data_IF_619627658797
#
_entry.id   IF_619627658797
#
_cell.length_a   1.000
_cell.length_b   1.000
_cell.length_c   1.000
_cell.angle_alpha   90.00
_cell.angle_beta   90.00
_cell.angle_gamma   90.00
#
_symmetry.space_group_name_H-M   'P 1'
#
loop_
_entity.id
_entity.type
_entity.pdbx_description
1 polymer ?
#
# COMPACT_ATOMS: atom_id res chain seq x y z
N UNK A 1 -10.85 -18.68 3.94
CA UNK A 1 -9.45 -17.80 4.68
C UNK A 1 -9.70 -16.61 5.19
N UNK A 2 -9.33 -16.00 6.49
CA UNK A 2 -9.29 -14.45 6.50
C UNK A 2 -8.06 -13.90 6.58
N UNK A 3 -7.82 -12.66 5.90
CA UNK A 3 -7.17 -11.78 5.89
C UNK A 3 -7.26 -10.72 6.61
N UNK A 4 -6.35 -10.52 7.39
CA UNK A 4 -6.46 -9.15 8.67
C UNK A 4 -4.89 -8.15 8.42
N UNK A 5 -5.45 -6.90 7.90
CA UNK A 5 -5.07 -5.85 7.69
C UNK A 5 -4.53 -4.92 8.23
N UNK A 6 -3.34 -4.75 8.36
CA UNK A 6 -2.96 -3.65 9.81
C UNK A 6 -2.52 -2.25 9.47
N UNK A 7 -2.66 -1.17 9.89
CA UNK A 7 -2.02 -0.24 9.77
C UNK A 7 -0.39 -0.03 10.31
N UNK A 8 0.35 1.19 9.54
CA UNK A 8 1.36 1.17 10.39
C UNK A 8 1.33 2.05 12.20
N UNK A 9 2.04 1.00 12.80
CA UNK A 9 1.24 1.36 14.55
C UNK A 9 2.81 2.46 15.34
N UNK A 10 2.49 2.94 16.39
CA UNK A 10 3.41 2.80 17.37
C UNK A 10 3.08 1.97 18.21
N UNK A 11 3.69 1.89 19.58
CA UNK A 11 3.91 0.85 20.57
C UNK A 11 2.60 0.89 20.93
N UNK A 12 2.21 1.75 21.53
CA UNK A 12 1.00 1.76 21.74
C UNK A 12 -0.06 1.33 21.21
N UNK A 13 -0.09 1.31 19.78
CA UNK A 13 -0.98 0.52 18.69
C UNK A 13 -0.63 -1.08 18.61
N UNK A 14 0.53 -1.45 19.07
CA UNK A 14 0.82 -2.74 18.63
C UNK A 14 0.23 -3.24 19.72
N UNK A 15 0.34 -2.81 20.95
CA UNK A 15 -0.26 -3.47 22.34
C UNK A 15 -1.97 -3.50 21.92
N UNK A 16 -2.92 -2.67 21.26
CA UNK A 16 -4.02 -2.83 20.91
C UNK A 16 -4.10 -4.25 19.35
N UNK A 17 -2.83 -4.12 18.96
CA UNK A 17 -3.00 -5.22 17.77
C UNK A 17 -2.60 -6.98 18.97
N UNK A 18 -2.13 -6.87 19.20
CA UNK A 18 -1.71 -7.84 20.77
C UNK A 18 -2.81 -8.86 20.89
N UNK A 19 -3.78 -7.71 21.26
CA UNK A 19 -5.44 -8.46 22.15
C UNK A 19 -6.20 -9.01 20.82
N UNK A 20 -6.24 -8.55 19.49
CA UNK A 20 -6.34 -8.76 18.25
C UNK A 20 -5.76 -9.75 17.65
N UNK A 21 -4.60 -10.09 18.32
CA UNK A 21 -3.81 -11.07 17.48
C UNK A 21 -4.23 -12.52 18.30
N UNK A 22 -4.37 -12.49 19.78
CA UNK A 22 -4.59 -13.25 20.66
C UNK A 22 -5.92 -13.62 20.30
N UNK A 23 -6.58 -13.27 19.76
CA UNK A 23 -8.35 -13.58 18.85
C UNK A 23 -8.39 -14.35 18.09
N UNK A 24 -7.61 -13.94 17.01
CA UNK A 24 -7.41 -14.00 15.40
C UNK A 24 -6.91 -15.41 15.79
N UNK A 25 -5.76 -15.78 16.47
CA UNK A 25 -4.72 -17.13 16.49
C UNK A 25 -5.78 -18.00 17.30
N UNK A 26 -6.66 -17.76 18.37
CA UNK A 26 -7.58 -18.82 18.51
C UNK A 26 -8.61 -19.36 17.66
N UNK A 27 -9.04 -18.65 16.41
CA UNK A 27 -9.90 -18.99 15.90
C UNK A 27 -9.87 -20.27 14.45
N UNK A 28 -10.34 -21.22 14.73
CA UNK A 28 -10.38 -22.52 13.90
C UNK A 28 -9.33 -22.30 12.51
N UNK A 29 -10.16 -21.00 11.81
CA UNK A 29 -9.46 -21.22 10.47
C UNK A 29 -7.42 -20.25 10.19
N UNK A 30 -7.47 -20.53 9.24
CA UNK A 30 -6.15 -20.08 8.62
C UNK A 30 -6.21 -18.43 8.57
N UNK A 31 -5.57 -18.10 9.45
CA UNK A 31 -5.56 -16.45 9.53
C UNK A 31 -4.29 -15.52 9.03
N UNK A 32 -4.44 -14.81 7.53
CA UNK A 32 -2.95 -14.15 7.48
C UNK A 32 -3.18 -12.95 8.32
N UNK A 33 -1.86 -12.18 8.20
CA UNK A 33 -1.80 -10.95 9.06
C UNK A 33 -1.06 -9.81 8.12
N UNK A 34 -1.53 -9.09 7.10
CA UNK A 34 -0.82 -7.97 6.48
C UNK A 34 -0.49 -6.47 7.19
N UNK A 35 0.81 -6.98 7.77
CA UNK A 35 2.20 -6.02 7.95
C UNK A 35 2.49 -4.90 7.25
N UNK A 36 2.27 -3.80 7.76
CA UNK A 36 2.67 -2.83 6.90
C UNK A 36 3.77 -1.86 7.77
N UNK A 37 4.26 -2.20 9.09
CA UNK A 37 5.42 -2.10 9.51
C UNK A 37 6.17 -3.13 10.13
N UNK A 38 7.50 -3.11 10.86
CA UNK A 38 8.16 -4.24 10.76
C UNK A 38 8.39 -4.45 12.63
N UNK A 39 7.61 -3.62 13.47
CA UNK A 39 7.18 -4.06 15.22
C UNK A 39 6.30 -5.28 14.53
N UNK A 40 4.80 -5.05 14.01
CA UNK A 40 4.28 -5.80 13.80
C UNK A 40 4.45 -7.41 13.20
N UNK A 41 5.32 -6.75 12.49
CA UNK A 41 6.09 -8.60 12.34
C UNK A 41 6.64 -9.37 13.05
N UNK A 42 7.24 -8.55 13.92
CA UNK A 42 8.22 -8.86 14.92
C UNK A 42 7.20 -9.29 16.14
N UNK A 43 6.00 -8.98 16.51
CA UNK A 43 5.35 -9.36 17.15
C UNK A 43 4.66 -10.77 16.56
N UNK A 44 4.30 -10.55 15.47
CA UNK A 44 3.59 -11.82 14.46
C UNK A 44 4.78 -13.14 14.66
N UNK A 45 5.71 -12.86 14.72
CA UNK A 45 6.94 -13.84 14.67
C UNK A 45 7.40 -14.22 16.20
N UNK A 46 7.33 -13.88 17.30
CA UNK A 46 7.55 -13.56 18.79
C UNK A 46 6.46 -14.65 19.50
N UNK A 47 5.62 -13.62 19.01
CA UNK A 47 4.00 -14.23 20.12
C UNK A 47 2.82 -14.79 19.25
N UNK A 48 3.13 -15.37 17.91
CA UNK A 48 1.85 -15.64 17.34
C UNK A 48 2.09 -16.27 15.96
N UNK A 49 3.23 -17.65 16.27
CA UNK A 49 3.59 -18.58 15.12
C UNK A 49 2.34 -19.59 14.65
N UNK A 50 0.95 -19.02 14.99
CA UNK A 50 -0.38 -19.56 13.79
C UNK A 50 -0.58 -18.39 12.94
N UNK A 51 -0.21 -17.27 12.99
CA UNK A 51 -0.75 -16.26 11.96
C UNK A 51 0.62 -16.45 11.36
N UNK A 52 0.12 -15.73 10.24
CA UNK A 52 0.72 -16.34 8.74
C UNK A 52 0.80 -14.79 7.97
N UNK A 53 1.64 -14.45 8.13
CA UNK A 53 2.70 -12.93 8.15
C UNK A 53 2.55 -12.79 6.59
N UNK A 54 2.16 -11.35 6.11
CA UNK A 54 1.69 -11.42 4.77
C UNK A 54 2.44 -10.12 4.64
N UNK A 55 3.67 -9.61 3.42
CA UNK A 55 4.19 -8.26 3.21
C UNK A 55 3.08 -7.11 2.59
N UNK A 56 2.62 -6.47 3.51
CA UNK A 56 1.94 -5.55 2.97
C UNK A 56 2.53 -4.54 1.93
N UNK A 57 1.52 -3.59 1.15
CA UNK A 57 1.72 -3.07 0.23
C UNK A 57 2.68 -1.64 0.92
N UNK A 58 2.44 -1.19 1.86
CA UNK A 58 2.92 0.11 2.40
C UNK A 58 4.48 -0.10 2.64
N UNK A 59 5.24 -1.17 3.12
CA UNK A 59 6.51 -1.45 3.16
C UNK A 59 7.24 -1.50 1.71
N UNK A 60 6.51 -1.39 0.68
CA UNK A 60 7.44 -1.48 -0.42
C UNK A 60 7.93 0.48 -0.74
N UNK A 61 9.00 0.03 -1.35
CA UNK A 61 9.96 1.67 -1.70
C UNK A 61 9.69 2.38 -2.94
N UNK A 62 8.63 1.92 -3.73
CA UNK A 62 8.59 2.55 -4.95
C UNK A 62 7.99 3.74 -4.99
N UNK A 63 8.64 4.55 -6.13
CA UNK A 63 8.10 6.07 -6.12
C UNK A 63 6.78 5.64 -6.57
N UNK A 64 5.43 6.38 -6.39
CA UNK A 64 3.74 6.02 -6.35
C UNK A 64 3.22 7.62 -6.43
N UNK A 65 4.32 8.77 -7.14
CA UNK A 65 3.25 9.70 -7.38
C UNK A 65 3.15 10.10 -8.63
N UNK A 66 1.49 9.85 -8.85
CA UNK A 66 1.24 10.04 -10.19
C UNK A 66 1.72 11.53 -10.87
N UNK A 67 1.96 12.60 -10.28
CA UNK A 67 2.44 14.10 -10.50
C UNK A 67 3.68 13.70 -11.20
N UNK A 68 4.74 12.78 -11.25
CA UNK A 68 6.02 12.85 -11.35
C UNK A 68 6.12 11.66 -12.74
N UNK A 69 5.42 10.75 -12.17
CA UNK A 69 4.79 9.45 -13.63
C UNK A 69 5.28 10.11 -14.99
N UNK A 70 4.59 11.38 -15.23
CA UNK A 70 4.66 11.37 -16.75
C UNK A 70 6.09 11.89 -17.15
N UNK A 71 6.65 12.49 -16.44
CA UNK A 71 8.27 12.70 -16.48
C UNK A 71 9.28 11.82 -16.93
N UNK A 72 8.96 10.43 -16.19
CA UNK A 72 9.97 9.61 -16.59
C UNK A 72 9.42 8.56 -17.23
N UNK A 73 8.02 8.74 -17.82
CA UNK A 73 7.40 8.13 -18.99
C UNK A 73 7.58 8.88 -20.31
N UNK A 74 8.01 10.01 -20.15
CA UNK A 74 8.26 10.68 -21.41
C UNK A 74 9.28 9.77 -22.80
N UNK A 75 9.14 10.26 -23.62
CA UNK A 75 9.80 9.48 -25.03
C UNK A 75 11.37 10.22 -24.79
N UNK A 76 11.65 11.68 -24.31
CA UNK A 76 12.46 11.68 -24.00
C UNK A 76 13.43 11.52 -22.51
N UNK A 77 13.05 10.92 -21.69
CA UNK A 77 13.32 10.57 -19.86
C UNK A 77 14.53 10.07 -20.12
N UNK A 78 15.45 10.40 -19.17
CA UNK A 78 16.93 9.54 -19.10
C UNK A 78 16.77 8.03 -19.48
N UNK A 79 17.32 7.84 -20.57
CA UNK A 79 17.33 6.23 -19.98
C UNK A 79 17.75 6.00 -18.52
N UNK A 80 17.28 4.73 -18.21
CA UNK A 80 17.08 4.14 -16.70
C UNK A 80 16.56 4.89 -15.79
N UNK A 81 15.56 6.32 -16.01
CA UNK A 81 15.17 6.34 -14.77
C UNK A 81 13.88 5.85 -14.54
N UNK A 82 13.34 5.05 -15.40
CA UNK A 82 12.02 4.08 -14.94
C UNK A 82 12.54 3.10 -13.95
N UNK A 83 13.88 2.26 -14.61
CA UNK A 83 14.21 1.12 -13.86
C UNK A 83 14.50 1.84 -12.20
N UNK A 84 15.05 2.82 -12.05
CA UNK A 84 15.71 3.75 -11.05
C UNK A 84 14.51 4.14 -10.13
N UNK A 85 13.02 4.30 -10.03
CA UNK A 85 12.35 4.77 -9.71
C UNK A 85 11.38 3.37 -9.41
N UNK A 86 12.07 2.56 -9.78
CA UNK A 86 10.71 0.70 -9.56
C UNK A 86 11.45 -0.08 -8.61
N UNK A 87 12.59 -0.36 -7.58
CA UNK A 87 13.17 -0.67 -6.89
C UNK A 87 12.42 -0.73 -5.35
N UNK A 88 11.47 -1.50 -5.22
CA UNK A 88 10.72 -1.90 -3.98
C UNK A 88 11.33 -3.01 -3.63
N UNK A 89 12.82 -3.38 -4.02
CA UNK A 89 13.55 -4.31 -3.05
C UNK A 89 13.46 -5.34 -2.99
N UNK A 90 12.35 -6.10 -3.56
CA UNK A 90 11.94 -7.85 -3.10
C UNK A 90 12.76 -8.58 -3.99
N UNK A 91 13.89 -8.06 -5.12
CA UNK A 91 14.78 -8.79 -5.57
C UNK A 91 15.98 -8.76 -4.96
N UNK A 92 16.38 -7.75 -4.41
CA UNK A 92 17.50 -8.32 -3.24
C UNK A 92 17.28 -9.61 -2.49
N UNK A 93 18.56 -9.97 -2.34
CA UNK A 93 18.65 -11.48 -1.73
C UNK A 93 18.68 -11.56 0.00
N UNK A 94 19.10 -10.25 0.61
CA UNK A 94 18.95 -9.63 2.05
C UNK A 94 17.69 -9.96 2.53
N UNK A 95 16.90 -9.01 1.55
CA UNK A 95 15.79 -8.93 2.01
C UNK A 95 14.40 -9.83 1.71
N UNK A 96 14.82 -10.67 0.84
CA UNK A 96 14.51 -11.97 0.56
C UNK A 96 14.72 -13.12 1.70
N UNK A 97 15.73 -13.17 2.40
CA UNK A 97 15.96 -13.82 3.29
C UNK A 97 15.25 -13.65 4.51
N UNK A 98 15.61 -12.06 4.41
CA UNK A 98 14.71 -11.96 6.04
C UNK A 98 13.13 -12.29 6.01
N UNK A 99 12.44 -11.78 4.86
CA UNK A 99 11.19 -12.29 4.73
C UNK A 99 11.13 -13.51 4.91
N UNK A 100 11.85 -14.63 4.39
CA UNK A 100 11.68 -16.01 4.28
C UNK A 100 11.97 -16.62 6.10
N UNK A 101 13.23 -15.67 6.84
CA UNK A 101 13.61 -16.07 8.41
C UNK A 101 11.81 -15.68 8.99
N UNK A 102 11.25 -14.54 8.79
CA UNK A 102 9.67 -14.31 8.88
C UNK A 102 8.06 -15.43 8.81
N UNK A 103 8.90 -15.82 7.78
CA UNK A 103 8.21 -16.73 7.25
C UNK A 103 7.07 -16.08 6.11
N UNK A 104 7.28 -15.11 5.66
CA UNK A 104 6.74 -14.05 4.84
C UNK A 104 6.46 -15.12 3.70
N UNK A 105 5.11 -15.62 2.70
CA UNK A 105 4.94 -16.43 1.59
C UNK A 105 4.31 -15.51 0.77
N UNK A 106 3.81 -14.56 1.24
CA UNK A 106 2.88 -13.60 0.35
C UNK A 106 3.38 -12.24 0.64
N UNK A 107 3.24 -11.46 -0.77
CA UNK A 107 4.08 -9.92 -0.71
C UNK A 107 2.66 -9.08 -1.58
N UNK A 108 2.33 -8.00 -1.07
CA UNK A 108 1.67 -7.27 -1.60
C UNK A 108 2.04 -6.18 -2.41
N UNK A 109 1.57 -5.53 -3.21
CA UNK A 109 1.93 -4.63 -4.44
C UNK A 109 0.89 -3.64 -4.96
N UNK A 110 1.46 -2.84 -5.39
CA UNK A 110 0.33 -1.57 -5.99
C UNK A 110 0.53 -2.17 -7.84
N UNK A 111 -0.83 -1.73 -8.55
CA UNK A 111 -0.34 -1.36 -9.73
C UNK A 111 0.45 0.06 -9.81
N UNK A 112 1.65 -0.06 -10.87
CA UNK A 112 2.51 1.43 -11.03
C UNK A 112 2.50 2.21 -12.52
N UNK A 113 2.65 3.08 -11.95
CA UNK A 113 2.09 3.60 -13.34
C UNK A 113 2.97 3.25 -13.99
N UNK A 114 4.49 3.15 -13.48
CA UNK A 114 5.49 3.24 -14.40
C UNK A 114 6.09 1.96 -15.44
N UNK A 115 4.73 0.65 -15.49
CA UNK A 115 4.55 -0.63 -15.55
C UNK A 115 5.98 -1.62 -14.74
N UNK A 116 5.82 -1.80 -13.82
CA UNK A 116 7.01 -2.70 -12.86
C UNK A 116 6.85 -3.74 -12.78
N UNK A 117 5.83 -4.58 -13.53
CA UNK A 117 5.33 -5.78 -13.35
C UNK A 117 6.24 -7.28 -13.80
N UNK A 118 7.47 -6.76 -14.45
CA UNK A 118 8.58 -7.69 -15.09
C UNK A 118 9.01 -8.70 -13.86
N UNK A 119 9.34 -9.46 -14.26
CA UNK A 119 10.54 -10.61 -13.61
C UNK A 119 9.82 -11.16 -11.61
N UNK A 120 7.79 -10.68 -11.55
CA UNK A 120 7.69 -11.09 -10.45
C UNK A 120 7.54 -12.62 -10.33
N UNK A 121 7.31 -12.98 -11.56
CA UNK A 121 7.79 -15.04 -11.03
C UNK A 121 9.02 -15.57 -10.77
N UNK A 122 9.83 -14.55 -10.86
CA UNK A 122 11.31 -14.65 -10.56
C UNK A 122 11.41 -14.71 -9.04
N UNK A 123 10.57 -13.95 -8.10
CA UNK A 123 9.98 -13.90 -7.00
C UNK A 123 10.16 -14.88 -6.08
N UNK A 124 10.71 -15.34 -5.14
CA UNK A 124 10.37 -16.53 -4.00
C UNK A 124 8.89 -16.21 -3.43
N UNK A 125 8.11 -15.43 -3.86
CA UNK A 125 7.24 -15.32 -3.22
C UNK A 125 5.85 -15.32 -4.05
N UNK A 126 5.04 -15.79 -3.22
CA UNK A 126 3.30 -15.59 -4.14
C UNK A 126 2.77 -14.04 -4.30
N UNK A 127 2.93 -13.23 -5.22
CA UNK A 127 2.95 -11.82 -5.46
C UNK A 127 1.15 -11.52 -5.39
N UNK A 128 0.71 -10.81 -4.65
CA UNK A 128 -0.49 -9.87 -4.49
C UNK A 128 -0.68 -8.46 -5.13
N UNK A 129 -1.76 -8.22 -5.65
CA UNK A 129 -1.88 -6.72 -6.26
C UNK A 129 -2.87 -6.25 -5.64
N UNK A 130 -3.29 -5.02 -5.51
CA UNK A 130 -4.10 -4.55 -4.89
C UNK A 130 -5.00 -3.84 -6.71
N UNK A 131 -6.60 -3.72 -7.01
CA UNK A 131 -7.19 -3.23 -7.78
C UNK A 131 -8.18 -2.65 -7.55
N UNK A 132 -9.08 -1.54 -7.93
CA UNK A 132 -8.08 -0.36 -8.70
C UNK A 132 -6.71 0.45 -8.24
N UNK A 133 -6.83 0.81 -7.31
CA UNK A 133 -6.63 1.93 -6.20
C UNK A 133 -4.87 1.57 -6.49
N UNK A 134 -4.11 2.84 -6.47
CA UNK A 134 -3.06 2.62 -6.43
C UNK A 134 -2.96 3.18 -4.92
N UNK A 135 -1.99 3.12 -3.89
CA UNK A 135 -1.69 3.70 -2.69
C UNK A 135 -0.41 4.92 -3.34
N UNK A 136 -0.43 6.40 -2.89
CA UNK A 136 0.13 7.58 -2.70
C UNK A 136 0.93 7.26 -1.59
N UNK A 137 0.25 7.79 -0.49
CA UNK A 137 0.86 8.13 0.77
C UNK A 137 0.37 8.00 1.94
N UNK A 138 0.78 7.62 3.19
CA UNK A 138 -0.35 7.85 4.47
C UNK A 138 0.32 8.13 5.79
N UNK A 139 -0.29 9.46 6.01
CA UNK A 139 0.15 10.30 7.37
C UNK A 139 -0.65 10.27 8.83
N UNK A 140 0.30 10.73 9.75
CA UNK A 140 -0.37 10.48 10.83
C UNK A 140 -1.25 11.94 11.28
N UNK A 141 -1.40 12.77 10.44
CA UNK A 141 -2.04 13.51 9.81
C UNK A 141 -3.76 13.77 8.99
N UNK A 142 -4.75 14.09 9.34
CA UNK A 142 -5.99 13.57 8.34
C UNK A 142 -6.50 14.87 8.24
N UNK A 143 -6.32 15.58 7.06
CA UNK A 143 -7.53 16.61 6.65
C UNK A 143 -8.44 16.31 6.82
N UNK A 144 -9.26 15.31 6.46
CA UNK A 144 -10.60 14.65 6.75
C UNK A 144 -11.05 15.16 8.10
N UNK A 145 -10.37 14.47 9.18
CA UNK A 145 -10.70 14.42 10.74
C UNK A 145 -10.46 16.07 11.26
N UNK A 146 -9.79 16.81 10.04
CA UNK A 146 -9.54 18.29 10.95
C UNK A 146 -10.49 19.39 10.07
N UNK A 147 -11.55 18.76 9.30
CA UNK A 147 -12.65 19.69 8.21
C UNK A 147 -13.72 20.31 9.16
N UNK A 148 -13.74 19.89 10.62
CA UNK A 148 -14.15 20.75 11.93
C UNK A 148 -13.71 21.16 12.73
N UNK A 149 -12.63 21.38 12.68
CA UNK A 149 -11.67 22.04 13.45
C UNK A 149 -11.24 23.19 13.55
N UNK A 150 -10.70 24.26 14.38
CA UNK A 150 -10.32 25.81 13.95
C UNK A 150 -9.06 25.66 13.82
N UNK A 151 -8.55 26.36 13.25
CA UNK A 151 -7.36 26.36 12.35
C UNK A 151 -6.08 26.25 13.58
N UNK A 152 -6.28 26.57 14.37
CA UNK A 152 -5.21 26.38 15.62
C UNK A 152 -5.29 25.08 15.90
N UNK A 153 -6.03 24.46 15.61
CA UNK A 153 -6.29 22.60 16.16
C UNK A 153 -6.47 21.71 15.07
N UNK A 154 -6.15 22.27 13.55
CA UNK A 154 -5.92 21.65 12.58
C UNK A 154 -4.62 20.73 12.52
N UNK A 155 -4.50 19.91 11.90
CA UNK A 155 -3.11 18.87 11.73
C UNK A 155 -1.88 18.58 12.42
N UNK A 156 -2.68 18.63 14.09
CA UNK A 156 -1.94 18.22 15.44
C UNK A 156 -1.93 16.76 15.35
N UNK A 157 -0.34 16.54 16.07
CA UNK A 157 -0.64 14.79 15.93
C UNK A 157 -1.52 13.95 17.11
N UNK A 158 -1.60 13.26 16.70
CA UNK A 158 -2.54 12.20 17.84
C UNK A 158 -4.34 13.22 17.89
N UNK A 159 -5.10 13.94 16.69
CA UNK A 159 -6.07 14.76 17.49
C UNK A 159 -6.96 13.62 17.20
N UNK A 160 -8.31 13.81 18.10
CA UNK A 160 -9.56 12.77 17.92
C UNK A 160 -10.13 12.46 16.47
N UNK A 161 -9.97 11.44 16.39
CA UNK A 161 -10.30 11.16 14.71
C UNK A 161 -11.96 10.35 15.00
N UNK A 162 -13.26 11.60 14.57
CA UNK A 162 -14.51 11.16 14.18
C UNK A 162 -14.99 10.72 13.08
N UNK A 163 -13.98 10.33 12.59
CA UNK A 163 -14.40 9.26 10.93
C UNK A 163 -14.93 9.60 10.00
N UNK A 164 -14.89 11.12 9.88
CA UNK A 164 -15.00 11.79 9.21
C UNK A 164 -15.46 11.36 7.27
N UNK A 165 -14.46 10.30 7.14
CA UNK A 165 -14.02 9.78 6.26
C UNK A 165 -14.59 8.59 5.87
N UNK A 166 -15.72 8.20 6.60
CA UNK A 166 -17.10 7.20 6.94
C UNK A 166 -17.87 7.88 5.57
N UNK A 167 -17.85 9.39 5.79
CA UNK A 167 -19.23 10.24 4.81
C UNK A 167 -17.90 11.03 3.76
N UNK A 168 -17.05 10.97 4.03
CA UNK A 168 -16.51 11.83 3.24
C UNK A 168 -15.63 11.39 2.34
N UNK A 169 -14.98 11.47 0.81
CA UNK A 169 -13.98 11.13 -0.01
C UNK A 169 -13.59 12.41 -0.61
N UNK A 170 -12.45 13.18 -0.55
CA UNK A 170 -11.98 14.10 -1.35
C UNK A 170 -11.29 14.17 -2.72
N UNK A 171 -11.33 13.97 -4.02
CA UNK A 171 -10.60 14.12 -4.91
C UNK A 171 -10.06 15.51 -4.79
N UNK A 172 -8.67 15.35 -6.14
CA UNK A 172 -7.59 16.75 -5.89
C UNK A 172 -7.29 16.83 -7.07
N UNK A 173 -7.49 18.28 -7.73
CA UNK A 173 -7.16 18.11 -9.36
C UNK A 173 -6.34 19.25 -9.02
N UNK A 174 -5.41 19.10 -9.83
CA UNK A 174 -4.42 19.80 -10.68
C UNK A 174 -4.60 21.02 -11.43
N UNK A 175 -4.24 22.21 -11.31
CA UNK A 175 -4.58 23.04 -12.25
C UNK A 175 -3.39 24.46 -12.23
N UNK A 176 -2.69 24.66 -13.32
CA UNK A 176 -1.73 25.64 -13.27
C UNK A 176 -0.42 25.36 -12.89
N UNK A 177 -0.40 23.97 -13.00
CA UNK A 177 1.51 23.44 -12.13
C UNK A 177 2.49 23.47 -13.05
N UNK A 178 3.54 23.41 -13.03
CA UNK A 178 4.86 23.71 -13.89
C UNK A 178 4.94 22.05 -14.22
N UNK A 179 4.14 21.08 -13.56
CA UNK A 179 4.08 19.46 -13.71
C UNK A 179 3.09 19.62 -14.83
N UNK A 180 3.37 18.36 -15.66
CA UNK A 180 2.50 17.63 -16.66
C UNK A 180 1.58 17.15 -15.72
N UNK A 181 0.73 17.72 -14.99
CA UNK A 181 -0.48 16.51 -13.90
C UNK A 181 -1.80 17.41 -14.19
N UNK A 182 -1.64 18.19 -15.17
CA UNK A 182 -2.84 18.82 -15.51
C UNK A 182 -4.21 17.32 -16.21
N UNK A 183 -5.26 17.20 -15.38
CA UNK A 183 -6.03 15.94 -15.68
C UNK A 183 -5.79 14.78 -14.65
N UNK A 184 -4.80 14.83 -13.87
CA UNK A 184 -4.43 13.76 -12.93
C UNK A 184 -5.50 14.34 -11.59
N UNK A 185 -5.78 13.45 -10.68
CA UNK A 185 -6.65 13.13 -9.91
C UNK A 185 -5.44 12.06 -8.61
N UNK A 186 -6.03 12.53 -7.77
CA UNK A 186 -5.63 11.68 -6.65
C UNK A 186 -7.17 11.37 -5.52
N UNK A 187 -7.39 10.48 -4.78
CA UNK A 187 -8.38 10.56 -3.84
C UNK A 187 -7.90 10.20 -2.97
N UNK A 188 -8.53 11.46 -2.01
CA UNK A 188 -8.02 11.00 -0.62
C UNK A 188 -9.27 10.54 0.40
N UNK A 189 -9.00 9.39 1.54
CA UNK A 189 -10.36 8.80 2.62
C UNK A 189 -9.13 8.57 3.50
N UNK A 190 -9.75 9.71 4.34
CA UNK A 190 -9.36 9.52 5.90
C UNK A 190 -8.06 10.27 5.71
N UNK A 191 -6.67 9.58 6.29
CA UNK A 191 -4.95 10.02 6.29
C UNK A 191 -4.22 9.34 5.20
N UNK A 192 -4.94 8.56 4.03
CA UNK A 192 -4.57 8.02 2.82
C UNK A 192 -4.69 8.37 1.74
N UNK A 193 -3.62 8.91 0.74
CA UNK A 193 -3.85 9.21 -0.89
C UNK A 193 -3.90 8.21 -1.51
N UNK A 194 -4.44 8.03 -2.53
CA UNK A 194 -4.70 6.64 -3.71
C UNK A 194 -4.90 7.52 -4.99
N UNK A 195 -4.87 6.64 -6.13
CA UNK A 195 -4.70 7.32 -7.30
C UNK A 195 -5.03 5.96 -7.88
N UNK A 196 -6.19 5.85 -9.65
CA UNK A 196 -6.74 5.05 -9.81
C UNK A 196 -5.94 5.66 -11.16
N UNK A 197 -5.12 4.68 -11.64
CA UNK A 197 -4.76 4.25 -13.17
C UNK A 197 -5.94 4.41 -14.47
N UNK A 198 -5.85 4.68 -15.41
CA UNK A 198 -6.54 4.95 -16.42
C UNK A 198 -6.73 3.11 -16.64
N UNK A 199 -7.98 3.33 -17.34
CA UNK A 199 -8.60 2.12 -17.74
C UNK A 199 -8.02 1.23 -18.45
N UNK A 200 -7.30 1.37 -19.56
CA UNK A 200 -6.28 0.64 -20.74
C UNK A 200 -4.98 0.19 -19.33
N UNK A 201 -4.63 1.01 -18.44
CA UNK A 201 -3.12 0.62 -17.09
C UNK A 201 -3.96 -0.73 -16.97
N UNK A 202 -5.03 -0.93 -16.20
CA UNK A 202 -5.90 -1.68 -15.61
C UNK A 202 -6.20 -2.96 -16.25
N UNK A 203 -6.35 -2.45 -17.55
CA UNK A 203 -6.92 -4.17 -18.50
C UNK A 203 -5.73 -4.37 -19.02
N UNK A 204 -4.78 -3.32 -19.38
CA UNK A 204 -3.65 -4.36 -19.79
C UNK A 204 -2.44 -5.03 -18.74
N UNK A 205 -2.83 -4.10 -17.44
CA UNK A 205 -2.36 -5.29 -16.33
C UNK A 205 -2.91 -6.17 -16.17
N UNK A 206 -4.28 -6.53 -15.91
CA UNK A 206 -5.32 -7.62 -15.80
C UNK A 206 -4.88 -8.76 -16.91
N UNK A 207 -4.99 -9.05 -17.81
CA UNK A 207 -4.67 -9.22 -19.29
C UNK A 207 -3.53 -9.95 -19.27
N UNK A 208 -2.33 -9.59 -18.34
CA UNK A 208 -1.02 -9.85 -18.25
C UNK A 208 -0.64 -10.62 -16.84
N UNK A 209 -1.57 -10.48 -16.30
CA UNK A 209 -1.55 -10.43 -14.03
C UNK A 209 -0.71 -11.80 -14.23
N UNK A 210 -1.11 -13.19 -14.63
CA UNK A 210 -0.82 -14.46 -14.29
C UNK A 210 0.25 -14.90 -15.31
N UNK A 211 0.76 -13.95 -16.29
CA UNK A 211 1.66 -14.84 -17.32
C UNK A 211 3.21 -13.89 -16.96
N UNK A 212 2.53 -12.90 -15.77
CA UNK A 212 3.47 -12.26 -14.92
C UNK A 212 4.09 -12.74 -13.84
N UNK A 213 3.44 -13.74 -13.33
CA UNK A 213 3.90 -14.54 -11.77
C UNK A 213 2.46 -13.54 -10.73
N UNK A 214 1.64 -13.02 -11.27
CA UNK A 214 0.75 -12.31 -10.00
C UNK A 214 -0.28 -13.90 -9.61
N UNK A 215 -0.29 -14.26 -8.21
CA UNK A 215 -0.60 -14.86 -7.91
C UNK A 215 -2.05 -14.49 -7.60
N UNK A 216 -2.31 -13.49 -7.08
CA UNK A 216 -3.50 -12.70 -6.17
C UNK A 216 -4.11 -11.49 -6.71
N UNK A 217 -5.39 -11.28 -6.87
CA UNK A 217 -5.86 -10.05 -7.16
C UNK A 217 -6.73 -9.83 -5.65
N UNK A 218 -6.52 -8.72 -4.91
CA UNK A 218 -7.40 -7.58 -3.71
C UNK A 218 -7.64 -6.60 -4.76
N UNK A 219 -9.04 -6.97 -4.98
CA UNK A 219 -10.04 -6.45 -5.58
C UNK A 219 -10.65 -5.09 -4.16
N UNK A 220 -10.60 -4.07 -4.84
CA UNK A 220 -11.55 -2.97 -3.66
C UNK A 220 -12.40 -2.01 -4.42
N UNK A 221 -13.51 -2.30 -3.89
CA UNK A 221 -14.63 -1.80 -5.19
C UNK A 221 -14.63 0.13 -4.69
N UNK A 222 -14.20 -0.03 -3.60
CA UNK A 222 -14.29 1.75 -3.15
C UNK A 222 -13.08 1.97 -2.36
N UNK A 223 -12.47 3.29 -2.08
CA UNK A 223 -11.07 3.59 -2.13
C UNK A 223 -11.37 2.87 -0.69
N UNK A 224 -10.21 2.52 -0.12
CA UNK A 224 -9.84 1.90 1.29
C UNK A 224 -9.74 2.36 2.75
N UNK A 225 -10.40 2.76 3.43
CA UNK A 225 -10.32 3.04 4.99
C UNK A 225 -8.88 2.59 5.70
#
# INVERSE_FOLDING_TARGET
>A
AITFLTPPVTDAGLDKLRSLFAWLAAQAHSVEVVFNDWGTLQVLHEEFATLRPVRGRLLSKTMRDPRVTPLYNAPDAPEGIRASMQPGGLDMPALQSLLRRYRVETVELDILLQDSISGLHQLPFQVAFYFPYGFVTTGRQCMAGSLHLEESERFQPMQRCQHECRLYSTEHRFVGTALPTDGTAFYQRGNTFFYCPPAEVLEHFLLGAEAKGVGRVIYQPDLPM
#
